data_IF_323261580980
#
_entry.id   IF_323261580980
#
_cell.length_a   1.000
_cell.length_b   1.000
_cell.length_c   1.000
_cell.angle_alpha   90.00
_cell.angle_beta   90.00
_cell.angle_gamma   90.00
#
_symmetry.space_group_name_H-M   'P 1'
#
loop_
_entity.id
_entity.type
_entity.pdbx_description
1 polymer ?
#
# COMPACT_ATOMS: atom_id res chain seq x y z
N UNK A 1 18.05 3.78 -2.01
CA UNK A 1 16.50 3.69 -2.12
C UNK A 1 16.49 4.63 -1.22
N UNK A 2 15.96 5.82 -1.49
CA UNK A 2 15.43 6.63 -0.44
C UNK A 2 14.22 6.46 0.35
N UNK A 3 14.29 6.06 1.74
CA UNK A 3 13.37 6.41 2.88
C UNK A 3 12.44 7.26 2.64
N UNK A 4 10.74 6.01 2.97
CA UNK A 4 9.18 7.01 2.65
C UNK A 4 9.39 8.13 4.20
N UNK A 5 9.47 9.14 3.69
CA UNK A 5 8.76 9.57 4.99
C UNK A 5 7.52 9.30 5.83
N UNK A 6 6.93 9.41 6.69
CA UNK A 6 5.62 9.02 7.75
C UNK A 6 4.70 10.36 6.66
N UNK A 7 3.00 9.57 6.47
CA UNK A 7 2.21 10.44 5.82
C UNK A 7 2.59 11.03 4.00
N UNK A 8 3.67 9.74 3.82
CA UNK A 8 3.81 10.05 2.10
C UNK A 8 3.06 8.90 1.32
N UNK A 9 2.51 9.34 0.32
CA UNK A 9 1.91 8.57 -0.56
C UNK A 9 2.56 8.88 -1.77
N UNK A 10 3.37 7.65 -2.10
CA UNK A 10 3.94 7.12 -3.33
C UNK A 10 3.54 6.60 -4.13
N UNK A 11 3.13 6.83 -5.73
CA UNK A 11 2.55 5.91 -6.92
C UNK A 11 3.79 5.44 -7.83
N UNK A 12 3.89 4.30 -8.01
CA UNK A 12 4.79 3.03 -8.71
C UNK A 12 4.14 2.83 -9.51
N UNK A 13 4.90 3.12 -11.11
CA UNK A 13 4.47 2.27 -12.04
C UNK A 13 5.00 0.56 -12.07
N UNK A 14 4.66 -0.22 -11.89
CA UNK A 14 4.88 -1.45 -11.98
C UNK A 14 5.73 -1.70 -13.74
N UNK A 15 7.28 -2.48 -13.38
CA UNK A 15 7.45 -2.78 -14.96
C UNK A 15 6.60 -3.90 -15.48
N UNK A 16 5.98 -3.89 -16.93
CA UNK A 16 5.12 -5.08 -17.67
C UNK A 16 5.97 -5.95 -17.39
N UNK A 17 5.03 -6.90 -17.32
CA UNK A 17 5.62 -8.23 -17.95
C UNK A 17 6.54 -8.30 -19.12
N UNK A 18 7.50 -8.86 -18.87
CA UNK A 18 8.23 -8.99 -20.67
C UNK A 18 7.66 -9.57 -21.40
N UNK A 19 6.67 -10.49 -21.34
CA UNK A 19 5.75 -11.26 -21.96
C UNK A 19 4.64 -10.59 -22.67
N UNK A 20 4.22 -9.76 -21.53
CA UNK A 20 3.14 -9.18 -22.09
C UNK A 20 2.81 -7.90 -21.53
N UNK A 21 3.33 -7.15 -22.65
CA UNK A 21 3.69 -5.29 -22.46
C UNK A 21 2.28 -4.34 -22.47
N UNK A 22 1.08 -5.02 -22.69
CA UNK A 22 -0.23 -4.24 -22.25
C UNK A 22 -0.88 -3.77 -21.13
N UNK A 23 -0.35 -4.81 -20.24
CA UNK A 23 -0.12 -5.09 -18.62
C UNK A 23 0.36 -3.47 -18.26
N UNK A 24 -0.05 -2.94 -18.26
CA UNK A 24 0.91 -1.25 -17.62
C UNK A 24 -0.27 -1.45 -16.29
N UNK A 25 0.69 -1.99 -15.11
CA UNK A 25 -0.19 -1.82 -13.38
C UNK A 25 0.28 -0.16 -12.36
N UNK A 26 -0.41 0.00 -12.14
CA UNK A 26 0.33 0.93 -11.02
C UNK A 26 0.25 0.90 -9.49
N UNK A 27 0.63 0.76 -8.59
CA UNK A 27 0.74 0.41 -7.52
C UNK A 27 1.11 1.92 -6.47
N UNK A 28 0.05 2.27 -5.65
CA UNK A 28 0.19 3.33 -4.48
C UNK A 28 0.59 2.65 -3.63
N UNK A 29 1.50 2.99 -3.04
CA UNK A 29 2.00 2.79 -1.49
C UNK A 29 1.77 3.62 -0.67
N UNK A 30 1.31 3.82 0.39
CA UNK A 30 1.41 4.85 1.55
C UNK A 30 2.04 4.42 3.20
N UNK A 31 2.41 5.29 3.30
CA UNK A 31 2.95 5.05 5.11
C UNK A 31 2.15 5.83 6.49
N UNK A 32 1.51 5.41 6.70
CA UNK A 32 0.89 6.10 8.08
C UNK A 32 1.74 5.45 9.59
N UNK A 33 1.86 6.66 9.86
CA UNK A 33 2.24 6.61 11.21
C UNK A 33 1.41 6.80 12.77
N UNK A 34 1.32 6.26 13.45
CA UNK A 34 0.40 6.49 14.44
C UNK A 34 -0.81 6.52 14.27
N UNK A 35 -1.12 5.47 13.82
CA UNK A 35 -2.86 4.82 13.29
C UNK A 35 -3.54 4.61 14.31
N UNK A 36 -5.02 5.63 14.89
CA UNK A 36 -5.50 5.62 15.86
C UNK A 36 -6.80 4.48 15.58
N UNK A 37 -6.76 4.50 14.04
CA UNK A 37 -8.55 3.76 13.95
C UNK A 37 -7.53 2.40 13.17
N UNK A 38 -7.25 1.66 13.45
CA UNK A 38 -6.38 0.53 12.39
C UNK A 38 -7.44 -0.88 12.72
N UNK A 39 -8.48 -0.71 13.92
CA UNK A 39 -9.14 -1.89 13.56
C UNK A 39 -9.90 -1.42 12.73
N UNK A 40 -10.61 -0.50 12.64
CA UNK A 40 -11.92 0.23 11.63
C UNK A 40 -11.48 -0.12 10.27
N UNK A 41 -10.18 0.46 10.21
CA UNK A 41 -9.63 -0.04 8.75
C UNK A 41 -9.58 -1.27 8.19
N UNK A 42 -9.27 -1.93 9.11
CA UNK A 42 -9.04 -3.64 8.60
C UNK A 42 -10.19 -4.52 8.85
N UNK A 43 -11.40 -4.00 9.17
CA UNK A 43 -12.67 -4.38 9.00
C UNK A 43 -13.37 -3.85 8.03
N UNK A 44 -13.15 -2.37 7.47
CA UNK A 44 -13.40 -2.39 6.59
C UNK A 44 -12.36 -3.11 4.97
N UNK A 45 -11.75 -3.14 5.48
CA UNK A 45 -10.85 -4.57 4.32
C UNK A 45 -11.34 -5.82 4.01
N UNK A 46 -12.03 -6.13 5.44
CA UNK A 46 -12.49 -7.39 5.04
C UNK A 46 -13.64 -7.08 4.57
N UNK A 47 -14.19 -5.88 4.94
CA UNK A 47 -16.29 -6.26 4.68
C UNK A 47 -15.82 -5.88 2.90
N UNK A 48 -14.43 -5.40 1.98
CA UNK A 48 -14.39 -5.37 0.61
C UNK A 48 -14.81 -3.90 0.32
N UNK A 49 -15.04 -2.89 1.94
CA UNK A 49 -15.38 -1.46 1.53
C UNK A 49 -14.25 -0.53 0.87
N UNK A 50 -12.89 -0.94 1.11
CA UNK A 50 -11.72 -1.12 0.74
C UNK A 50 -11.21 -1.82 -0.25
N UNK A 51 -10.75 -1.30 -1.63
CA UNK A 51 -9.64 -2.37 -2.01
C UNK A 51 -8.39 -1.94 -1.81
N UNK A 52 -7.98 -2.56 -0.71
CA UNK A 52 -6.36 -2.12 -0.62
C UNK A 52 -5.84 -3.74 0.20
N UNK A 53 -4.59 -3.54 0.19
CA UNK A 53 -3.80 -4.31 1.39
C UNK A 53 -3.03 -3.50 2.59
N UNK A 54 -3.46 -3.83 3.99
CA UNK A 54 -3.03 -3.78 4.98
C UNK A 54 -1.75 -4.52 5.07
N UNK A 55 -0.51 -3.54 5.36
CA UNK A 55 0.46 -4.38 5.62
C UNK A 55 1.44 -4.16 7.25
N UNK A 56 1.70 -4.54 8.00
CA UNK A 56 2.59 -4.22 8.91
C UNK A 56 3.91 -4.01 8.58
N UNK A 57 4.52 -2.48 8.75
CA UNK A 57 5.65 -2.28 8.54
C UNK A 57 6.30 -2.81 9.55
N UNK A 58 5.80 -3.26 10.95
CA UNK A 58 7.12 -4.12 11.60
C UNK A 58 7.62 -5.26 10.63
N UNK A 59 7.12 -5.74 10.08
CA UNK A 59 7.70 -6.52 8.91
C UNK A 59 8.87 -6.48 8.01
N UNK A 60 8.69 -4.92 7.99
CA UNK A 60 9.90 -3.77 7.23
C UNK A 60 10.31 -2.90 7.04
N UNK A 61 10.51 -2.22 8.23
CA UNK A 61 11.16 -1.28 9.11
C UNK A 61 10.47 -0.65 10.59
N UNK A 62 9.31 -1.38 11.05
CA UNK A 62 9.08 -1.11 12.55
C UNK A 62 7.93 -0.03 12.80
N UNK A 63 7.15 0.23 11.89
CA UNK A 63 5.93 1.37 11.55
C UNK A 63 4.79 0.17 10.73
N UNK A 64 3.45 1.31 10.26
CA UNK A 64 2.26 0.30 9.72
C UNK A 64 2.42 0.98 8.42
N UNK A 65 2.35 0.14 7.71
CA UNK A 65 2.34 0.20 6.21
C UNK A 65 1.10 -0.04 4.88
N UNK A 66 0.56 1.14 4.49
CA UNK A 66 -0.73 0.34 4.11
C UNK A 66 -0.32 0.33 2.16
N UNK A 67 -0.65 -0.86 1.83
CA UNK A 67 -0.50 -1.05 0.35
C UNK A 67 -1.82 -0.92 -0.11
N UNK A 68 -2.17 0.13 -0.75
CA UNK A 68 -3.57 0.52 -1.49
C UNK A 68 -3.38 -0.18 -3.46
N UNK A 69 -3.95 -0.84 -3.58
CA UNK A 69 -3.64 -1.36 -4.96
C UNK A 69 -5.05 -0.73 -5.79
N UNK A 70 -4.63 0.03 -6.42
CA UNK A 70 -5.54 1.20 -7.13
C UNK A 70 -5.59 0.07 -8.31
N UNK A 71 -6.80 -0.16 -8.98
CA UNK A 71 -6.58 -1.13 -10.04
C UNK A 71 -6.48 -0.22 -11.45
#
# INVERSE_FOLDING_TARGET
>A
LKRMSPGCSRLYELQPDPYDVTQRRALRICLFTDVKNAHELRNKLRSGEIDAAMIRAELVSGEELFIGLLK
#
